data_IF_390906927602
#
_entry.id   IF_390906927602
#
_cell.length_a   1.000
_cell.length_b   1.000
_cell.length_c   1.000
_cell.angle_alpha   90.00
_cell.angle_beta   90.00
_cell.angle_gamma   90.00
#
_symmetry.space_group_name_H-M   'P 1'
#
loop_
_entity.id
_entity.type
_entity.pdbx_description
1 polymer ?
#
# COMPACT_ATOMS: atom_id res chain seq x y z
N UNK A 1 10.72 -11.04 19.24
CA UNK A 1 10.76 -12.00 18.37
C UNK A 1 9.94 -11.20 17.36
N UNK A 2 10.23 -12.08 15.85
CA UNK A 2 9.14 -11.21 14.65
C UNK A 2 8.50 -12.25 13.96
N UNK A 3 7.45 -11.99 13.44
CA UNK A 3 7.07 -13.38 12.58
C UNK A 3 7.45 -14.22 11.85
N UNK A 4 8.47 -13.50 10.91
CA UNK A 4 9.49 -14.22 9.95
C UNK A 4 10.33 -15.16 10.79
N UNK A 5 11.17 -14.87 12.27
CA UNK A 5 11.31 -15.84 12.74
C UNK A 5 10.47 -16.67 13.53
N UNK A 6 9.31 -16.50 14.10
CA UNK A 6 8.87 -17.36 14.73
C UNK A 6 8.07 -18.62 13.79
N UNK A 7 8.10 -18.30 13.05
CA UNK A 7 7.37 -19.15 11.55
C UNK A 7 8.86 -20.21 10.71
N UNK A 8 9.79 -19.21 11.37
CA UNK A 8 11.03 -20.05 10.62
C UNK A 8 11.30 -19.72 8.64
N UNK A 9 10.65 -18.84 8.52
CA UNK A 9 10.49 -18.12 7.16
C UNK A 9 11.78 -18.12 6.38
N UNK A 10 12.77 -18.12 6.84
CA UNK A 10 13.72 -17.59 5.84
C UNK A 10 14.29 -16.94 5.36
N UNK A 11 13.54 -15.55 5.37
CA UNK A 11 13.17 -14.27 4.67
C UNK A 11 13.20 -13.14 5.54
N UNK A 12 13.96 -12.16 5.20
CA UNK A 12 14.08 -10.68 5.70
C UNK A 12 13.17 -9.92 5.14
N UNK A 13 12.96 -8.54 5.56
CA UNK A 13 11.90 -8.04 5.38
C UNK A 13 11.58 -6.90 3.74
N UNK A 14 12.96 -6.87 3.49
CA UNK A 14 12.66 -6.85 1.71
C UNK A 14 12.02 -8.11 0.75
N UNK A 15 12.29 -9.32 1.15
CA UNK A 15 11.77 -10.53 0.66
C UNK A 15 10.06 -10.76 1.02
N UNK A 16 9.44 -10.22 1.95
CA UNK A 16 8.29 -10.32 2.53
C UNK A 16 7.37 -9.48 2.19
N UNK A 17 6.39 -9.43 1.36
CA UNK A 17 5.17 -8.64 1.14
C UNK A 17 4.42 -7.57 2.14
N UNK A 18 4.17 -8.43 3.65
CA UNK A 18 4.07 -7.70 4.32
C UNK A 18 5.05 -7.07 5.38
N UNK A 19 4.17 -6.53 6.60
CA UNK A 19 5.67 -5.83 7.48
C UNK A 19 5.77 -7.49 8.24
N UNK A 20 6.62 -7.30 8.70
CA UNK A 20 7.24 -8.35 9.82
C UNK A 20 7.55 -7.58 11.08
N UNK A 21 6.35 -7.86 11.79
CA UNK A 21 6.10 -7.08 12.46
C UNK A 21 6.79 -8.27 14.28
N UNK A 22 7.17 -7.08 15.23
CA UNK A 22 7.24 -7.92 16.75
C UNK A 22 6.03 -8.21 17.24
N UNK A 23 6.30 -9.29 17.85
CA UNK A 23 5.05 -9.90 18.31
C UNK A 23 4.78 -9.41 20.19
N UNK A 24 5.42 -8.86 20.45
CA UNK A 24 5.62 -8.40 21.47
C UNK A 24 5.35 -6.98 21.89
N UNK A 25 5.61 -6.42 20.51
CA UNK A 25 6.00 -4.30 20.81
C UNK A 25 4.90 -4.17 19.31
N UNK A 26 4.99 -3.08 19.26
CA UNK A 26 4.76 -2.13 17.74
C UNK A 26 5.91 -1.96 16.97
N UNK A 27 5.36 -1.79 15.79
CA UNK A 27 6.35 -1.14 14.87
C UNK A 27 5.84 0.52 14.31
N UNK A 28 6.52 1.57 14.32
CA UNK A 28 6.06 2.45 13.89
C UNK A 28 6.06 3.07 12.67
N UNK A 29 4.63 2.35 12.43
CA UNK A 29 4.52 2.36 10.83
C UNK A 29 3.15 2.61 10.84
N UNK A 30 2.65 3.28 10.05
CA UNK A 30 0.61 3.49 9.72
C UNK A 30 0.22 3.30 8.36
N UNK A 31 -0.81 2.35 8.18
CA UNK A 31 -1.70 2.74 7.36
C UNK A 31 -2.38 3.65 6.92
N UNK A 32 -2.12 3.89 5.69
CA UNK A 32 -2.62 5.05 5.25
C UNK A 32 -3.88 4.88 3.98
N UNK A 33 -5.09 5.76 4.43
CA UNK A 33 -6.09 5.52 3.10
C UNK A 33 -5.94 6.53 2.04
N UNK A 34 -5.10 6.87 1.55
CA UNK A 34 -4.21 7.85 0.40
C UNK A 34 -3.25 7.10 -0.46
N UNK A 35 -2.59 5.92 0.31
CA UNK A 35 -1.67 4.98 0.02
C UNK A 35 -2.61 3.77 -1.03
N UNK A 36 -4.12 3.52 0.02
CA UNK A 36 -4.84 2.57 -0.42
C UNK A 36 -5.39 2.71 -1.84
N UNK A 37 -6.11 4.40 -2.01
CA UNK A 37 -6.36 5.07 -2.95
C UNK A 37 -5.55 5.11 -4.09
N UNK A 38 -4.29 5.71 -3.95
CA UNK A 38 -2.94 5.49 -4.98
C UNK A 38 -3.33 4.36 -5.86
N UNK A 39 -3.40 3.15 -4.85
CA UNK A 39 -2.64 1.93 -5.62
C UNK A 39 -4.34 1.51 -6.88
N UNK A 40 -4.00 1.05 -7.90
CA UNK A 40 -5.10 1.10 -8.38
C UNK A 40 -4.73 -0.43 -9.02
N UNK A 41 -5.35 -1.35 -7.88
CA UNK A 41 -5.61 -2.85 -7.81
C UNK A 41 -7.15 -2.99 -7.34
N UNK A 42 -7.73 -4.54 -7.92
CA UNK A 42 -8.95 -4.79 -7.47
C UNK A 42 -9.03 -4.85 -5.45
N UNK A 43 -7.99 -5.39 -5.23
CA UNK A 43 -8.33 -5.68 -3.16
C UNK A 43 -7.99 -4.19 -2.55
N UNK A 44 -7.06 -3.21 -3.24
CA UNK A 44 -7.08 -1.55 -3.04
C UNK A 44 -8.97 -1.26 -3.32
N UNK A 45 -9.36 -1.62 -4.45
CA UNK A 45 -10.90 -0.50 -5.04
C UNK A 45 -11.83 -0.81 -3.85
N UNK A 46 -11.97 -2.65 -3.53
CA UNK A 46 -12.52 -2.88 -2.32
C UNK A 46 -12.50 -2.29 -0.84
N UNK A 47 -10.86 -1.74 -0.27
CA UNK A 47 -10.58 -1.09 0.75
C UNK A 47 -11.18 0.35 1.05
N UNK A 48 -11.05 0.69 -0.17
CA UNK A 48 -11.34 2.04 -1.02
C UNK A 48 -13.48 2.38 -0.51
N UNK A 49 -13.95 0.96 -1.37
CA UNK A 49 -14.73 1.20 -0.97
C UNK A 49 -15.48 1.12 0.33
N UNK A 50 -15.13 -0.06 1.32
CA UNK A 50 -15.52 -0.17 2.38
C UNK A 50 -15.33 1.49 3.79
N UNK A 51 -13.71 2.18 3.43
CA UNK A 51 -13.73 3.14 3.77
C UNK A 51 -14.84 4.04 3.70
N UNK A 52 -15.14 4.49 2.37
CA UNK A 52 -16.34 5.31 2.10
C UNK A 52 -17.43 5.01 2.44
N UNK A 53 -17.79 3.92 2.29
CA UNK A 53 -19.22 2.98 2.98
C UNK A 53 -19.10 3.71 4.32
N UNK A 54 -18.26 3.05 5.51
CA UNK A 54 -17.75 3.19 6.96
C UNK A 54 -18.07 4.85 7.15
N UNK A 55 -17.59 5.71 6.32
CA UNK A 55 -17.55 7.53 7.07
C UNK A 55 -18.59 7.95 6.63
N UNK A 56 -18.83 7.64 5.18
CA UNK A 56 -20.71 7.79 5.30
C UNK A 56 -21.89 7.50 5.71
N UNK A 57 -21.43 6.50 6.34
CA UNK A 57 -22.46 6.13 7.73
C UNK A 57 -22.21 6.71 9.13
N UNK A 58 -21.26 7.09 9.02
CA UNK A 58 -20.96 8.19 10.41
C UNK A 58 -20.92 9.21 10.57
N UNK A 59 -20.99 9.97 9.03
CA UNK A 59 -21.18 11.42 8.96
C UNK A 59 -22.79 11.23 8.74
N UNK A 60 -23.45 10.97 8.33
CA UNK A 60 -25.13 10.71 7.98
C UNK A 60 -25.47 10.51 9.37
N UNK A 61 -25.15 9.83 10.55
CA UNK A 61 -25.37 9.56 11.82
C UNK A 61 -24.69 11.03 12.94
N UNK A 62 -23.92 11.50 12.22
CA UNK A 62 -23.61 12.52 12.87
C UNK A 62 -24.60 13.84 12.38
N UNK A 63 -25.33 14.43 11.28
CA UNK A 63 -26.13 15.06 10.35
C UNK A 63 -27.39 14.93 11.61
N UNK A 64 -27.31 13.79 11.41
CA UNK A 64 -28.94 13.01 11.97
C UNK A 64 -29.09 13.46 13.32
N UNK A 65 -27.76 13.38 14.15
CA UNK A 65 -27.84 13.46 15.82
C UNK A 65 -28.07 12.28 16.08
N UNK A 66 -28.18 11.60 15.54
CA UNK A 66 -28.05 9.73 15.75
C UNK A 66 -26.79 9.03 16.83
N UNK A 67 -26.78 9.72 18.00
CA UNK A 67 -25.54 9.44 19.08
C UNK A 67 -25.29 8.21 19.41
N UNK A 68 -26.63 7.22 19.44
CA UNK A 68 -26.44 5.63 19.40
C UNK A 68 -25.72 5.28 18.47
N UNK A 69 -25.93 5.35 17.76
CA UNK A 69 -25.53 5.37 15.95
C UNK A 69 -23.79 5.34 16.21
N UNK A 70 -23.80 6.38 15.98
CA UNK A 70 -22.07 6.92 15.97
C UNK A 70 -21.55 6.44 16.71
N UNK A 71 -21.83 6.98 17.73
CA UNK A 71 -20.80 6.02 19.49
C UNK A 71 -20.54 4.30 19.08
N UNK A 72 -22.02 3.78 18.67
CA UNK A 72 -21.69 2.65 17.92
C UNK A 72 -20.83 1.87 17.04
N UNK A 73 -20.18 2.97 15.88
CA UNK A 73 -19.82 2.71 14.10
C UNK A 73 -18.63 2.84 15.26
N UNK A 74 -18.10 4.20 15.84
CA UNK A 74 -16.55 4.45 16.51
C UNK A 74 -16.59 3.41 16.97
N UNK A 75 -17.24 3.34 18.45
CA UNK A 75 -16.43 2.30 19.33
C UNK A 75 -16.13 1.05 18.91
N UNK A 76 -16.20 0.79 17.77
CA UNK A 76 -15.43 -0.35 17.04
C UNK A 76 -14.11 0.04 16.61
N UNK A 77 -13.61 0.77 16.40
CA UNK A 77 -12.18 1.42 15.32
C UNK A 77 -11.29 1.09 16.46
N UNK A 78 -11.46 0.24 18.14
CA UNK A 78 -10.75 0.16 18.77
C UNK A 78 -9.15 -0.39 18.53
N UNK A 79 -8.08 0.18 18.93
CA UNK A 79 -6.95 -0.75 18.74
C UNK A 79 -7.00 -2.09 19.89
N UNK A 80 -7.05 -3.33 18.31
CA UNK A 80 -6.98 -4.39 18.64
C UNK A 80 -5.10 -5.03 18.41
N UNK A 81 -4.42 -5.28 19.42
CA UNK A 81 -3.17 -5.91 19.44
C UNK A 81 -2.87 -6.88 18.31
N UNK A 82 -3.82 -7.35 17.10
CA UNK A 82 -3.30 -7.94 16.16
C UNK A 82 -3.02 -7.40 15.34
N UNK A 83 -2.58 -6.28 15.39
CA UNK A 83 -1.92 -5.24 13.70
C UNK A 83 -0.42 -5.45 14.41
N UNK A 84 -0.10 -4.94 14.86
CA UNK A 84 1.25 -4.32 15.88
C UNK A 84 1.97 -3.77 15.41
N UNK A 85 0.99 -2.70 14.97
CA UNK A 85 1.43 -1.09 13.92
C UNK A 85 0.95 -0.14 15.11
N UNK A 86 1.79 1.14 15.33
CA UNK A 86 1.81 1.75 16.37
C UNK A 86 3.40 2.40 16.95
N UNK A 87 3.19 3.61 18.22
CA UNK A 87 4.12 3.55 18.94
C UNK A 87 4.27 2.74 20.41
N UNK A 88 3.74 1.74 20.42
CA UNK A 88 4.20 1.18 21.66
C UNK A 88 5.08 -0.05 22.23
N UNK A 89 5.24 0.78 23.76
CA UNK A 89 6.57 0.24 23.70
C UNK A 89 6.42 -1.08 24.52
N UNK A 90 5.52 -1.68 24.31
CA UNK A 90 5.59 -3.24 25.23
C UNK A 90 4.50 -4.30 24.24
N UNK A 91 3.56 -4.75 24.92
CA UNK A 91 2.22 -5.08 24.74
C UNK A 91 1.15 -4.37 24.58
N UNK A 92 0.52 -3.45 23.03
CA UNK A 92 -0.32 -2.75 22.97
C UNK A 92 -1.53 -2.27 24.02
N UNK A 93 -0.92 -1.40 24.97
CA UNK A 93 -2.08 -0.71 25.48
C UNK A 93 -2.53 0.14 24.85
N UNK A 94 -3.36 0.31 24.32
CA UNK A 94 -4.70 0.81 23.39
C UNK A 94 -4.95 2.20 23.70
N UNK A 95 -4.15 3.17 23.23
CA UNK A 95 -4.70 4.88 22.90
C UNK A 95 -5.88 4.96 21.54
N UNK A 96 -6.31 4.22 21.17
CA UNK A 96 -7.15 4.30 20.25
C UNK A 96 -8.70 3.80 20.22
N UNK A 97 -9.54 4.96 20.27
CA UNK A 97 -10.67 5.03 20.45
C UNK A 97 -11.71 3.99 21.65
N UNK A 98 -10.98 3.60 22.10
CA UNK A 98 -11.40 3.49 23.55
C UNK A 98 -12.34 3.80 23.93
N UNK A 99 -14.03 3.15 24.94
CA UNK A 99 -15.10 3.21 24.67
C UNK A 99 -15.31 4.96 25.85
N UNK A 100 -14.24 5.06 26.24
CA UNK A 100 -14.19 7.08 27.05
C UNK A 100 -13.52 7.53 25.63
N UNK A 101 -12.96 7.59 24.72
CA UNK A 101 -12.09 8.19 23.53
C UNK A 101 -13.13 8.14 22.61
N UNK A 102 -13.91 6.86 22.19
CA UNK A 102 -14.76 6.98 21.35
C UNK A 102 -15.81 7.91 21.71
N UNK A 103 -16.33 8.42 22.64
CA UNK A 103 -17.14 9.34 22.96
C UNK A 103 -16.47 10.44 23.02
N UNK A 104 -15.20 11.03 23.31
CA UNK A 104 -14.43 12.16 22.89
C UNK A 104 -14.28 11.98 21.53
N UNK A 105 -14.31 11.57 20.64
CA UNK A 105 -13.94 12.00 19.31
C UNK A 105 -15.34 11.81 18.40
N UNK A 106 -16.32 11.22 19.31
CA UNK A 106 -17.86 11.16 19.13
C UNK A 106 -18.31 13.19 19.29
N UNK A 107 -18.00 13.74 20.53
CA UNK A 107 -17.83 14.60 20.84
C UNK A 107 -17.08 16.08 19.92
N UNK A 108 -16.17 15.63 19.65
CA UNK A 108 -15.35 16.92 18.80
C UNK A 108 -16.10 16.47 17.23
N UNK A 109 -16.52 15.43 17.21
CA UNK A 109 -17.32 15.62 15.79
C UNK A 109 -18.87 16.36 14.92
N UNK A 110 -19.32 16.21 16.82
CA UNK A 110 -20.60 16.77 16.97
C UNK A 110 -20.26 18.21 17.05
N UNK A 111 -19.08 18.69 17.30
CA UNK A 111 -18.77 20.28 17.86
C UNK A 111 -18.47 20.98 16.88
N UNK A 112 -17.67 19.68 16.30
CA UNK A 112 -17.10 20.25 14.99
C UNK A 112 -18.14 20.95 13.70
N UNK A 113 -18.30 22.21 13.72
CA UNK A 113 -19.82 22.20 12.88
C UNK A 113 -18.96 21.78 10.80
N UNK A 114 -17.77 21.77 11.00
CA UNK A 114 -16.87 20.72 9.52
C UNK A 114 -17.94 19.29 9.62
N UNK A 115 -18.36 18.80 10.33
CA UNK A 115 -19.04 17.64 10.29
C UNK A 115 -20.10 17.67 9.95
N UNK A 116 -21.29 19.19 10.24
CA UNK A 116 -21.95 19.64 10.07
C UNK A 116 -22.35 19.84 8.75
N UNK A 117 -21.22 21.03 8.54
CA UNK A 117 -21.43 21.50 6.97
C UNK A 117 -20.62 20.92 5.71
N UNK A 118 -20.72 19.54 6.01
CA UNK A 118 -20.22 18.83 4.80
C UNK A 118 -18.76 18.98 4.64
N UNK A 119 -17.94 19.85 5.20
CA UNK A 119 -16.72 19.86 4.72
C UNK A 119 -16.06 18.68 5.12
N UNK A 120 -15.83 18.04 6.31
CA UNK A 120 -15.65 16.55 6.65
C UNK A 120 -16.29 15.25 5.47
N UNK A 121 -15.28 14.93 4.54
CA UNK A 121 -15.75 13.96 3.66
C UNK A 121 -15.07 12.51 3.53
N UNK A 122 -14.12 12.62 4.13
CA UNK A 122 -13.11 11.40 4.02
C UNK A 122 -12.35 11.40 5.42
N UNK A 123 -12.34 10.45 6.08
CA UNK A 123 -11.68 9.90 7.35
C UNK A 123 -10.43 10.87 7.77
N UNK A 124 -9.43 11.30 6.52
CA UNK A 124 -8.23 11.70 6.96
C UNK A 124 -8.56 13.33 7.31
N UNK A 125 -9.52 13.98 7.06
CA UNK A 125 -10.15 14.88 6.88
C UNK A 125 -10.10 15.79 8.46
N UNK A 126 -10.45 14.30 9.20
CA UNK A 126 -10.62 14.42 10.98
C UNK A 126 -9.15 14.78 11.44
N UNK A 127 -8.13 14.38 10.74
CA UNK A 127 -6.25 14.34 11.21
C UNK A 127 -6.29 16.08 11.49
N UNK A 128 -7.10 16.54 10.33
CA UNK A 128 -6.74 18.32 10.52
C UNK A 128 -7.41 18.74 10.92
N UNK A 129 -8.91 18.55 11.02
CA UNK A 129 -9.71 19.46 11.58
C UNK A 129 -10.18 19.03 13.06
N UNK A 130 -10.05 17.90 13.48
CA UNK A 130 -10.38 17.05 14.66
C UNK A 130 -9.37 16.93 15.93
N UNK A 131 -9.64 17.98 16.85
CA UNK A 131 -8.48 18.01 18.41
C UNK A 131 -8.39 16.65 18.68
N UNK A 132 -7.27 15.72 18.96
CA UNK A 132 -6.87 14.89 19.29
C UNK A 132 -6.67 13.59 18.18
N UNK A 133 -7.16 14.17 17.51
CA UNK A 133 -6.99 13.11 15.88
C UNK A 133 -5.28 12.71 15.91
N UNK A 134 -5.29 12.07 15.35
CA UNK A 134 -3.76 11.47 15.03
C UNK A 134 -3.65 10.34 14.11
N UNK A 135 -2.83 10.31 13.02
CA UNK A 135 -2.65 9.16 12.62
C UNK A 135 -2.07 7.84 12.72
N UNK A 136 -1.68 7.61 14.30
CA UNK A 136 -1.99 6.64 14.66
C UNK A 136 -3.39 6.19 14.65
N UNK A 137 -4.38 6.78 15.50
CA UNK A 137 -5.89 6.66 15.26
C UNK A 137 -6.34 6.38 13.85
N UNK A 138 -5.92 7.02 13.03
CA UNK A 138 -6.41 7.03 11.72
C UNK A 138 -5.85 5.64 11.02
N UNK A 139 -4.80 5.13 10.95
CA UNK A 139 -3.88 3.67 10.68
C UNK A 139 -5.17 2.79 11.52
N UNK A 140 -4.90 2.78 13.05
CA UNK A 140 -5.93 2.20 13.92
C UNK A 140 -7.75 1.42 13.04
N UNK A 141 -8.03 3.14 12.90
CA UNK A 141 -9.59 2.91 12.54
C UNK A 141 -9.41 2.44 10.75
N UNK A 142 -8.60 2.79 9.80
CA UNK A 142 -8.45 2.08 8.20
C UNK A 142 -8.44 0.61 8.70
N UNK A 143 -7.08 0.18 9.50
CA UNK A 143 -7.03 -1.34 9.89
C UNK A 143 -8.87 -1.96 10.28
N UNK A 144 -8.92 -1.62 11.05
CA UNK A 144 -10.22 -1.81 11.72
C UNK A 144 -11.59 -2.18 10.39
N UNK A 145 -11.47 -0.85 9.70
CA UNK A 145 -12.54 -1.12 8.47
C UNK A 145 -12.13 -1.97 7.51
N UNK A 146 -11.18 -2.03 6.93
CA UNK A 146 -10.85 -2.58 5.66
C UNK A 146 -10.50 -4.12 6.60
N UNK A 147 -10.43 -4.51 7.76
CA UNK A 147 -10.01 -6.01 8.59
C UNK A 147 -10.16 -6.80 7.69
N UNK A 148 -11.70 -7.39 7.32
CA UNK A 148 -12.05 -8.12 6.25
C UNK A 148 -10.89 -8.36 5.24
N UNK A 149 -10.50 -8.07 3.97
CA UNK A 149 -9.54 -7.82 3.12
C UNK A 149 -8.40 -8.23 3.82
N UNK A 150 -7.90 -7.25 4.95
CA UNK A 150 -6.55 -7.90 5.54
C UNK A 150 -6.67 -9.15 5.78
N UNK A 151 -7.37 -9.82 6.27
CA UNK A 151 -7.79 -11.58 6.86
C UNK A 151 -7.21 -12.29 5.56
N UNK A 152 -8.34 -11.69 4.45
CA UNK A 152 -8.08 -12.93 3.58
C UNK A 152 -6.88 -12.79 3.11
N UNK A 153 -5.98 -11.59 2.66
CA UNK A 153 -4.32 -11.16 2.81
C UNK A 153 -3.75 -12.03 3.39
N UNK A 154 -4.18 -11.95 4.52
CA UNK A 154 -2.80 -12.68 5.79
C UNK A 154 -3.73 -14.07 5.03
N UNK A 155 -4.19 -14.86 5.24
CA UNK A 155 -4.21 -16.38 5.21
C UNK A 155 -4.04 -16.62 3.53
N UNK A 156 -3.83 -15.81 2.48
CA UNK A 156 -2.83 -16.02 1.63
C UNK A 156 -1.37 -15.93 1.63
N UNK A 157 -0.91 -15.01 2.29
CA UNK A 157 0.22 -14.99 2.90
C UNK A 157 0.44 -16.44 3.84
N UNK A 158 -0.46 -16.90 4.64
CA UNK A 158 -0.06 -17.83 5.25
C UNK A 158 -0.36 -19.16 4.75
N UNK A 159 -0.70 -19.37 3.45
CA UNK A 159 -0.93 -20.35 2.36
C UNK A 159 0.25 -20.29 1.74
N UNK A 160 1.07 -19.00 1.20
CA UNK A 160 2.00 -19.01 0.21
C UNK A 160 3.56 -19.36 1.36
N UNK A 161 3.49 -18.98 2.47
CA UNK A 161 4.59 -19.27 3.32
C UNK A 161 4.49 -20.77 4.29
N UNK A 162 3.45 -21.03 4.25
CA UNK A 162 3.15 -22.29 4.52
C UNK A 162 3.22 -22.07 6.38
N UNK A 163 2.48 -20.77 6.52
CA UNK A 163 2.36 -20.36 8.18
C UNK A 163 1.22 -21.16 8.84
N UNK A 164 1.32 -22.24 9.72
CA UNK A 164 0.03 -22.60 10.39
C UNK A 164 -1.15 -21.65 10.75
N UNK A 165 -1.98 -21.98 10.31
CA UNK A 165 -3.52 -21.25 11.12
C UNK A 165 -4.30 -22.23 11.96
N UNK A 166 -5.15 -21.52 12.59
CA UNK A 166 -6.29 -22.36 13.76
C UNK A 166 -7.61 -21.62 13.24
N UNK A 167 -8.30 -22.89 13.44
CA UNK A 167 -9.79 -22.88 12.65
C UNK A 167 -10.58 -22.26 13.76
N UNK A 168 -11.41 -21.92 13.66
CA UNK A 168 -12.86 -21.17 14.18
C UNK A 168 -12.17 -20.10 15.75
N UNK A 169 -11.25 -19.18 15.06
CA UNK A 169 -10.82 -17.96 15.77
C UNK A 169 -11.93 -16.79 15.21
N UNK A 170 -11.72 -16.23 16.42
CA UNK A 170 -13.04 -14.87 16.18
C UNK A 170 -12.43 -14.01 15.11
N UNK A 171 -12.54 -13.20 14.28
CA UNK A 171 -11.98 -12.34 13.24
C UNK A 171 -12.15 -11.50 13.84
N UNK A 172 -13.26 -10.95 15.22
CA UNK A 172 -13.36 -9.67 15.67
C UNK A 172 -14.35 -8.92 14.65
N UNK A 173 -14.65 -7.65 15.23
CA UNK A 173 -15.75 -6.86 14.18
C UNK A 173 -15.58 -6.68 12.82
N UNK A 174 -15.90 -7.16 11.93
CA UNK A 174 -15.31 -6.31 10.41
C UNK A 174 -16.64 -5.84 9.81
N UNK A 175 -16.65 -4.25 9.73
CA UNK A 175 -17.34 -3.32 8.81
C UNK A 175 -18.36 -4.45 7.46
N UNK A 176 -19.07 -4.61 7.15
CA UNK A 176 -20.23 -5.11 6.60
C UNK A 176 -20.90 -3.90 5.88
N UNK A 177 -20.73 -3.62 4.77
CA UNK A 177 -21.28 -2.39 3.76
C UNK A 177 -23.11 -2.86 3.77
N UNK A 178 -23.16 -4.46 3.39
CA UNK A 178 -24.99 -4.35 3.35
C UNK A 178 -25.59 -3.90 4.63
N UNK A 179 -24.80 -5.25 6.13
CA UNK A 179 -25.90 -4.68 7.45
C UNK A 179 -25.76 -3.45 7.68
N UNK A 180 -24.49 -2.38 6.73
CA UNK A 180 -23.82 -1.18 7.85
C UNK A 180 -23.75 -1.18 9.04
N UNK A 181 -22.59 -2.68 9.73
CA UNK A 181 -22.61 -2.76 10.95
C UNK A 181 -21.63 -3.61 10.94
N UNK A 182 -21.32 -3.70 12.06
CA UNK A 182 -19.91 -4.46 12.33
C UNK A 182 -20.25 -6.11 12.75
N UNK A 183 -19.82 -6.53 11.90
CA UNK A 183 -20.18 -8.38 11.90
C UNK A 183 -18.90 -8.67 12.24
N UNK A 184 -19.04 -10.22 12.98
CA UNK A 184 -18.00 -11.00 13.58
C UNK A 184 -18.37 -12.25 12.79
N UNK A 185 -17.24 -13.02 12.43
CA UNK A 185 -17.03 -14.17 11.77
C UNK A 185 -16.26 -15.52 12.48
N UNK A 186 -16.72 -16.66 12.45
CA UNK A 186 -15.56 -17.65 12.83
C UNK A 186 -14.30 -18.13 11.37
N UNK A 187 -13.67 -17.50 11.77
CA UNK A 187 -11.94 -17.83 10.07
C UNK A 187 -10.97 -18.46 10.74
N UNK A 188 -10.16 -18.83 9.79
CA UNK A 188 -9.09 -19.41 9.98
C UNK A 188 -7.87 -17.97 10.06
N UNK A 189 -7.04 -18.35 11.28
CA UNK A 189 -5.81 -16.95 11.29
C UNK A 189 -4.77 -17.52 11.80
N UNK A 190 -3.43 -17.33 11.99
CA UNK A 190 -2.22 -17.60 12.63
C UNK A 190 -2.15 -17.08 13.81
N UNK A 191 -1.66 -17.83 14.93
CA UNK A 191 -1.95 -17.24 16.46
C UNK A 191 -0.81 -17.96 17.11
N UNK A 192 0.22 -16.96 16.65
CA UNK A 192 1.90 -16.92 17.44
C UNK A 192 1.51 -16.59 18.73
N UNK A 193 2.33 -17.29 19.38
CA UNK A 193 2.12 -17.67 21.20
C UNK A 193 0.45 -17.54 21.90
N UNK A 194 -0.49 -17.46 20.72
CA UNK A 194 -1.69 -17.97 21.53
C UNK A 194 -2.53 -16.90 21.20
N UNK A 195 -2.67 -15.92 20.32
CA UNK A 195 -2.74 -14.74 20.23
C UNK A 195 -2.98 -14.60 18.94
N UNK A 196 -3.65 -13.82 18.61
CA UNK A 196 -4.52 -13.77 16.57
C UNK A 196 -3.18 -12.92 16.33
N UNK A 197 -3.06 -12.93 14.69
CA UNK A 197 -2.27 -11.87 14.08
C UNK A 197 -2.91 -11.74 12.55
N UNK A 198 -2.92 -10.32 12.48
CA UNK A 198 -3.38 -9.78 11.04
C UNK A 198 -2.32 -9.62 10.78
N UNK A 199 -1.85 -10.02 9.29
CA UNK A 199 -0.62 -9.43 8.50
C UNK A 199 -1.55 -8.40 7.83
N UNK A 200 0.15 -7.20 8.02
CA UNK A 200 -0.56 -5.95 6.63
C UNK A 200 0.33 -5.81 5.77
N UNK A 201 -0.26 -5.74 4.42
CA UNK A 201 1.07 -5.44 3.37
C UNK A 201 1.78 -4.32 3.52
N UNK A 202 3.08 -4.32 2.90
CA UNK A 202 4.56 -3.39 3.32
C UNK A 202 4.08 -2.32 2.37
N UNK A 203 2.97 -2.35 0.93
CA UNK A 203 3.00 -1.41 0.44
C UNK A 203 1.99 -0.21 1.25
N UNK A 204 1.26 -0.18 1.47
CA UNK A 204 0.03 0.36 2.18
C UNK A 204 0.40 1.36 3.63
N UNK A 205 1.57 0.77 3.95
CA UNK A 205 2.01 1.61 5.29
C UNK A 205 3.01 2.40 4.81
N UNK A 206 3.14 3.43 6.01
CA UNK A 206 4.21 4.67 5.90
C UNK A 206 4.70 4.87 6.76
N UNK A 207 5.60 6.17 6.66
CA UNK A 207 6.22 6.14 7.72
C UNK A 207 5.38 7.64 9.08
N UNK A 208 4.56 8.05 8.64
CA UNK A 208 3.44 9.34 9.06
C UNK A 208 2.10 9.23 7.71
N UNK A 209 1.07 9.69 8.90
CA UNK A 209 -0.04 10.30 8.15
C UNK A 209 0.32 11.39 6.54
N UNK A 210 -0.64 11.11 5.48
CA UNK A 210 -0.58 11.93 4.46
C UNK A 210 -0.89 13.45 4.89
N UNK A 211 -1.42 13.85 5.49
CA UNK A 211 -2.34 14.60 5.92
C UNK A 211 -1.68 15.37 7.58
N UNK A 212 -1.62 16.31 7.33
CA UNK A 212 -0.74 17.30 8.30
C UNK A 212 -0.84 18.94 8.45
N UNK A 213 -1.61 18.52 9.64
CA UNK A 213 -2.08 20.07 10.10
C UNK A 213 -1.37 21.13 10.07
N UNK A 214 -0.26 21.16 10.98
CA UNK A 214 1.06 21.55 10.10
C UNK A 214 1.04 22.83 8.95
N UNK A 215 1.55 21.68 7.91
CA UNK A 215 1.19 22.11 6.98
C UNK A 215 -0.04 22.77 5.92
N UNK A 216 -0.65 21.93 6.25
CA UNK A 216 -2.25 22.68 5.90
C UNK A 216 -2.81 23.57 5.66
N UNK A 217 -1.96 24.08 7.48
CA UNK A 217 -2.68 25.67 7.80
C UNK A 217 -1.31 26.26 6.99
N UNK A 218 -0.01 25.84 7.22
CA UNK A 218 1.07 27.03 7.02
C UNK A 218 1.29 27.30 5.45
N UNK A 219 0.85 26.54 4.72
CA UNK A 219 0.67 26.25 3.35
C UNK A 219 -0.01 26.22 2.34
N UNK A 220 -1.24 25.96 3.25
CA UNK A 220 -2.36 26.10 2.40
C UNK A 220 -3.24 27.40 2.75
N UNK A 221 -3.57 27.24 4.10
CA UNK A 221 -4.73 28.06 4.57
C UNK A 221 -4.16 29.72 4.84
N UNK A 222 -3.12 29.64 5.43
CA UNK A 222 -2.53 31.07 5.86
C UNK A 222 -1.84 31.99 4.32
N UNK A 223 -0.97 31.05 3.20
CA UNK A 223 -1.43 31.78 1.76
C UNK A 223 -2.43 32.73 1.74
N UNK A 224 -3.72 32.37 1.51
CA UNK A 224 -4.71 32.42 0.90
C UNK A 224 -5.65 33.37 1.57
N UNK A 225 -5.56 33.63 3.08
CA UNK A 225 -6.00 34.76 3.75
C UNK A 225 -5.12 35.57 4.03
N UNK A 226 -3.63 35.73 3.84
CA UNK A 226 -2.42 36.95 2.99
C UNK A 226 -3.50 37.66 1.54
N UNK A 227 -4.27 36.65 0.87
CA UNK A 227 -4.47 37.22 -0.40
C UNK A 227 -5.49 37.80 0.21
N UNK A 228 -6.87 37.00 0.76
CA UNK A 228 -7.82 38.14 1.03
C UNK A 228 -7.84 39.12 1.97
N UNK A 229 -6.99 39.23 2.88
CA UNK A 229 -6.86 40.31 3.39
C UNK A 229 -6.20 41.88 2.81
N UNK A 230 -4.68 41.18 1.89
CA UNK A 230 -4.30 42.10 0.70
C UNK A 230 -5.36 43.01 -0.33
N UNK A 231 -6.33 42.02 -0.69
CA UNK A 231 -7.23 42.06 -1.45
C UNK A 231 -8.68 43.21 -0.54
N UNK A 232 -8.84 42.89 0.14
CA UNK A 232 -9.91 43.64 0.73
C UNK A 232 -9.50 45.00 1.85
N UNK A 233 -8.42 45.11 2.19
CA UNK A 233 -7.09 46.18 2.55
C UNK A 233 -7.39 46.06 3.78
N UNK A 234 -7.77 45.49 4.80
CA UNK A 234 -7.97 44.89 6.15
C UNK A 234 -6.88 45.48 7.35
N UNK A 235 -7.56 45.58 8.38
CA UNK A 235 -6.35 45.96 9.49
C UNK A 235 -5.24 45.10 9.67
N UNK A 236 -5.21 43.97 9.37
CA UNK A 236 -3.55 43.22 9.06
C UNK A 236 -2.42 43.56 8.14
N UNK A 237 -2.94 44.68 7.27
CA UNK A 237 -2.15 45.15 5.81
C UNK A 237 -1.46 46.01 6.26
N UNK A 238 -0.18 45.47 6.08
CA UNK A 238 0.94 46.38 6.82
C UNK A 238 1.57 47.55 5.21
N UNK A 239 1.72 48.68 5.20
CA UNK A 239 2.50 49.24 4.30
C UNK A 239 4.00 49.22 4.66
N UNK A 240 4.65 48.87 3.96
CA UNK A 240 6.55 48.94 3.96
C UNK A 240 6.86 50.58 3.64
N UNK A 241 8.40 50.90 3.99
CA UNK A 241 8.71 51.75 3.47
C UNK A 241 9.02 52.14 2.23
N UNK A 242 8.59 50.65 1.56
CA UNK A 242 8.96 50.14 -0.50
C UNK A 242 7.87 50.82 -0.64
N UNK A 243 6.35 51.33 0.08
CA UNK A 243 5.44 51.48 -0.24
C UNK A 243 4.39 49.75 -0.70
N UNK A 244 5.23 48.62 -0.62
CA UNK A 244 4.80 47.59 -0.90
C UNK A 244 3.88 46.92 0.44
N UNK A 245 2.85 46.79 -0.26
CA UNK A 245 1.67 46.05 0.95
C UNK A 245 2.14 44.61 1.17
N UNK A 246 1.76 44.20 2.35
CA UNK A 246 2.03 42.69 3.06
C UNK A 246 0.62 42.58 4.30
N UNK A 247 0.57 41.18 3.99
CA UNK A 247 0.12 40.49 5.76
C UNK A 247 1.08 39.74 5.96
N UNK A 248 1.35 39.42 7.35
CA UNK A 248 2.13 38.51 7.69
C UNK A 248 1.85 37.13 8.32
N UNK A 249 2.24 35.82 8.27
CA UNK A 249 1.20 34.64 9.02
C UNK A 249 1.60 34.52 10.47
N UNK A 250 2.50 35.41 10.98
CA UNK A 250 2.58 35.62 12.22
C UNK A 250 1.29 36.22 12.92
N UNK A 251 1.17 37.70 11.74
CA UNK A 251 0.02 38.57 12.64
C UNK A 251 -1.13 37.68 12.29
N UNK A 252 -1.71 36.89 11.37
CA UNK A 252 -2.82 35.94 10.84
C UNK A 252 -2.70 34.82 12.04
N UNK A 253 -1.65 34.02 12.06
CA UNK A 253 -1.99 33.18 13.44
C UNK A 253 -2.23 33.92 14.60
N UNK A 254 -1.66 34.70 14.91
CA UNK A 254 -1.91 35.78 16.56
C UNK A 254 -3.86 36.23 16.13
N UNK A 255 -4.32 36.58 15.12
CA UNK A 255 -5.55 36.86 14.73
C UNK A 255 -6.74 35.91 15.20
N UNK A 256 -6.22 34.85 14.00
CA UNK A 256 -7.12 33.64 14.23
C UNK A 256 -6.82 32.19 15.24
N UNK A 257 -5.98 32.18 15.68
CA UNK A 257 -5.44 30.81 16.42
C UNK A 257 -4.87 29.78 15.30
N UNK A 258 -4.22 29.22 15.59
CA UNK A 258 -3.76 28.11 15.61
C UNK A 258 -3.84 26.11 15.72
N UNK A 259 -4.49 26.34 16.94
CA UNK A 259 -4.96 24.71 17.25
C UNK A 259 -6.29 23.91 15.92
N UNK A 260 -6.73 22.98 16.04
CA UNK A 260 -7.17 22.44 14.85
C UNK A 260 -8.68 22.95 15.04
N UNK A 261 -9.38 23.57 15.91
CA UNK A 261 -10.44 24.34 16.27
C UNK A 261 -10.42 25.39 14.96
N UNK A 262 -9.49 26.04 15.43
CA UNK A 262 -8.99 27.32 14.08
C UNK A 262 -9.11 27.12 13.15
N UNK A 263 -8.26 25.89 13.04
CA UNK A 263 -8.22 25.83 11.40
C UNK A 263 -9.61 25.17 10.49
N UNK A 264 -10.64 24.26 11.54
CA UNK A 264 -11.57 23.71 11.11
C UNK A 264 -12.65 25.15 10.85
N UNK A 265 -12.62 25.90 11.74
CA UNK A 265 -13.82 27.27 11.41
C UNK A 265 -12.96 27.79 9.83
N UNK A 266 -11.67 27.61 10.10
CA UNK A 266 -11.04 28.89 8.69
C UNK A 266 -11.01 28.14 7.58
N UNK A 267 -11.44 26.57 7.24
CA UNK A 267 -11.54 25.37 6.38
C UNK A 267 -12.60 25.70 5.80
N UNK A 268 -13.87 25.65 7.33
CA UNK A 268 -15.22 26.21 6.58
C UNK A 268 -15.64 27.19 5.80
N UNK A 269 -15.37 28.22 6.20
CA UNK A 269 -15.07 29.77 5.46
C UNK A 269 -14.26 29.76 4.70
N UNK A 270 -13.69 28.25 3.79
CA UNK A 270 -12.60 28.32 2.68
C UNK A 270 -12.22 27.20 2.31
N UNK A 271 -13.74 26.09 1.89
CA UNK A 271 -13.87 24.92 1.76
C UNK A 271 -12.86 24.47 0.34
N UNK A 272 -12.59 25.44 -0.41
CA UNK A 272 -11.91 24.95 -1.81
C UNK A 272 -10.51 24.68 -1.46
N UNK A 273 -10.34 25.63 -0.40
CA UNK A 273 -8.15 25.46 0.36
C UNK A 273 -7.89 24.11 0.75
N UNK A 274 -9.28 23.27 1.37
CA UNK A 274 -9.15 22.06 1.66
C UNK A 274 -9.24 20.75 0.65
N UNK A 275 -9.96 21.46 -1.15
CA UNK A 275 -10.71 20.84 -1.71
C UNK A 275 -9.30 20.52 -2.60
N UNK A 276 -8.28 21.55 -2.79
CA UNK A 276 -7.24 22.09 -3.34
C UNK A 276 -5.78 21.13 -2.88
N UNK A 277 -6.14 21.08 -1.02
CA UNK A 277 -4.95 20.12 -0.37
C UNK A 277 -4.84 18.67 -0.80
N UNK A 278 -6.37 18.08 -0.71
CA UNK A 278 -6.68 16.85 -0.67
C UNK A 278 -6.16 16.29 -2.16
N UNK A 279 -6.58 17.64 -3.39
CA UNK A 279 -6.13 17.32 -4.68
C UNK A 279 -4.60 17.11 -5.32
N UNK A 280 -3.55 17.94 -4.52
CA UNK A 280 -2.30 17.73 -4.17
C UNK A 280 -1.75 16.70 -3.51
N UNK A 281 -2.22 15.96 -2.88
CA UNK A 281 -1.96 14.63 -1.81
C UNK A 281 -2.29 13.70 -2.61
N UNK A 282 -3.40 13.48 -3.45
CA UNK A 282 -3.98 12.36 -4.20
C UNK A 282 -3.16 12.40 -5.58
N UNK A 283 -2.62 14.06 -6.04
CA UNK A 283 -1.52 13.73 -7.13
C UNK A 283 0.01 13.31 -6.53
N UNK A 284 0.13 13.39 -5.61
CA UNK A 284 1.83 13.22 -5.14
C UNK A 284 1.67 12.55 -3.95
N UNK A 285 0.71 10.95 -4.06
CA UNK A 285 1.02 10.34 -2.39
C UNK A 285 2.12 9.90 -1.97
N UNK A 286 2.39 10.04 -0.64
CA UNK A 286 3.68 9.37 0.02
C UNK A 286 4.10 7.80 -0.91
N UNK A 287 5.51 7.88 -0.78
CA UNK A 287 5.83 6.63 -1.46
C UNK A 287 5.91 5.69 -0.52
N UNK A 288 6.00 4.24 -1.13
CA UNK A 288 5.76 2.65 0.17
C UNK A 288 7.33 3.14 1.06
N UNK A 289 7.37 3.04 2.14
CA UNK A 289 8.46 2.53 2.79
C UNK A 289 9.49 1.96 2.12
N UNK A 290 10.71 2.26 1.79
CA UNK A 290 11.79 1.39 1.09
C UNK A 290 12.45 0.38 1.89
N UNK A 291 12.90 -0.60 1.07
CA UNK A 291 13.47 -1.60 1.78
C UNK A 291 14.51 -1.64 2.93
N UNK A 292 15.90 0.02 2.75
CA UNK A 292 16.63 0.45 3.44
C UNK A 292 16.03 1.04 4.67
N UNK A 293 14.96 2.15 4.30
CA UNK A 293 14.06 2.61 5.56
C UNK A 293 13.77 1.55 6.41
N UNK A 294 12.95 0.35 6.37
CA UNK A 294 12.59 -0.86 6.33
C UNK A 294 13.46 -1.63 7.51
N UNK A 295 15.02 -1.73 6.77
CA UNK A 295 15.95 -1.72 7.60
C UNK A 295 16.59 -0.79 9.01
N UNK A 296 16.25 0.21 8.44
CA UNK A 296 16.54 1.27 9.28
C UNK A 296 15.88 1.12 10.61
N UNK A 297 14.02 1.32 10.66
CA UNK A 297 13.46 1.19 11.50
C UNK A 297 13.82 0.00 12.47
N UNK A 298 13.89 -1.10 11.67
CA UNK A 298 14.19 -2.21 12.04
C UNK A 298 15.08 -2.66 12.46
N UNK A 299 16.12 -1.72 12.83
CA UNK A 299 17.72 -1.59 13.13
C UNK A 299 18.67 -2.84 13.20
N UNK A 300 18.30 -3.36 11.91
CA UNK A 300 19.11 -4.31 11.02
C UNK A 300 19.75 -3.98 9.45
N UNK A 301 20.44 -4.73 9.57
CA UNK A 301 21.54 -4.57 8.07
C UNK A 301 20.75 -4.46 6.87
N UNK A 302 20.39 -3.37 6.31
CA UNK A 302 19.68 -3.89 4.61
C UNK A 302 20.26 -4.92 3.95
N UNK A 303 19.12 -5.59 3.36
CA UNK A 303 19.83 -6.63 2.72
C UNK A 303 19.87 -6.01 1.70
N UNK A 304 21.10 -6.82 0.90
CA UNK A 304 22.23 -5.89 -0.33
C UNK A 304 20.57 -7.41 -1.69
N UNK A 305 20.51 -6.71 -2.74
CA UNK A 305 20.57 -7.06 -4.03
C UNK A 305 20.93 -8.07 -4.20
N UNK A 306 22.35 -7.57 -4.76
CA UNK A 306 23.32 -7.99 -5.04
C UNK A 306 23.59 -9.69 -4.09
N UNK A 307 23.38 -9.98 -3.01
CA UNK A 307 23.62 -11.41 -2.06
C UNK A 307 22.17 -12.11 -2.39
N UNK A 308 21.15 -11.18 -2.58
CA UNK A 308 20.12 -12.34 -3.09
C UNK A 308 20.39 -13.14 -4.28
N UNK A 309 20.50 -12.39 -5.57
CA UNK A 309 21.14 -12.62 -6.82
C UNK A 309 22.12 -14.04 -6.64
N UNK A 310 23.35 -13.68 -5.94
CA UNK A 310 24.45 -14.82 -5.76
C UNK A 310 23.72 -15.76 -5.03
N UNK A 311 22.71 -15.58 -4.30
CA UNK A 311 22.08 -17.06 -3.81
C UNK A 311 21.53 -17.65 -4.70
N UNK A 312 20.67 -16.90 -5.59
CA UNK A 312 20.04 -17.18 -6.61
C UNK A 312 21.16 -18.08 -8.02
N UNK A 313 21.84 -17.58 -8.33
CA UNK A 313 22.41 -18.42 -9.43
C UNK A 313 23.47 -19.43 -8.64
N UNK A 314 23.63 -19.34 -7.26
CA UNK A 314 24.14 -20.25 -6.74
C UNK A 314 23.84 -21.68 -6.76
N UNK A 315 22.41 -21.89 -6.70
CA UNK A 315 21.73 -23.25 -6.97
C UNK A 315 21.84 -23.54 -8.37
N UNK A 316 22.31 -24.93 -8.82
CA UNK A 316 22.78 -25.72 -9.64
C UNK A 316 21.79 -25.88 -10.38
N UNK A 317 22.05 -26.05 -11.65
CA UNK A 317 20.94 -26.28 -12.48
C UNK A 317 20.69 -27.56 -12.63
N UNK A 318 18.99 -27.70 -13.09
CA UNK A 318 18.40 -29.01 -13.50
C UNK A 318 17.19 -29.18 -12.21
N UNK A 319 16.43 -29.96 -12.96
CA UNK A 319 15.18 -30.44 -12.31
C UNK A 319 15.23 -30.98 -10.44
N UNK A 320 16.84 -31.54 -10.34
CA UNK A 320 16.93 -31.62 -8.92
C UNK A 320 16.74 -30.53 -7.52
N UNK A 321 16.94 -29.67 -8.36
CA UNK A 321 17.64 -28.31 -7.69
C UNK A 321 16.35 -27.15 -7.96
N UNK A 322 14.99 -27.37 -8.87
CA UNK A 322 14.22 -26.59 -9.46
C UNK A 322 13.31 -25.48 -8.37
N UNK A 323 12.76 -26.69 -7.68
CA UNK A 323 11.91 -26.22 -6.51
C UNK A 323 13.09 -24.80 -5.26
N UNK A 324 14.70 -25.66 -4.67
CA UNK A 324 14.91 -24.26 -4.48
C UNK A 324 15.22 -23.28 -5.53
N UNK A 325 15.58 -22.91 -7.03
CA UNK A 325 15.93 -22.29 -7.75
C UNK A 325 14.55 -20.95 -7.86
N UNK A 326 13.39 -21.65 -8.09
CA UNK A 326 12.23 -20.99 -7.99
C UNK A 326 12.75 -20.13 -6.26
N UNK A 327 12.48 -20.52 -5.56
CA UNK A 327 12.69 -19.93 -4.14
C UNK A 327 13.36 -19.46 -3.81
N UNK A 328 14.48 -19.44 -4.42
CA UNK A 328 15.77 -18.39 -4.19
C UNK A 328 15.61 -17.14 -5.05
N UNK A 329 14.96 -17.14 -6.62
CA UNK A 329 14.74 -16.28 -7.38
C UNK A 329 13.65 -15.32 -6.76
N UNK A 330 12.32 -16.09 -5.88
CA UNK A 330 11.27 -15.38 -5.94
C UNK A 330 11.74 -14.32 -4.60
N UNK A 331 12.74 -14.46 -3.93
CA UNK A 331 12.95 -13.64 -2.85
C UNK A 331 13.92 -12.66 -3.24
N UNK A 332 14.52 -13.05 -4.48
CA UNK A 332 14.81 -12.03 -5.26
C UNK A 332 14.26 -10.82 -6.03
N UNK A 333 12.70 -11.59 -6.53
CA UNK A 333 12.01 -10.63 -7.33
C UNK A 333 10.87 -9.77 -6.33
N UNK A 334 10.74 -10.34 -4.98
CA UNK A 334 9.82 -10.01 -4.05
C UNK A 334 10.77 -8.57 -3.67
N UNK A 335 11.83 -8.19 -3.47
CA UNK A 335 12.89 -7.58 -3.21
C UNK A 335 12.99 -6.61 -4.09
N UNK A 336 13.33 -7.18 -5.48
CA UNK A 336 13.79 -6.21 -6.40
C UNK A 336 12.85 -5.75 -7.03
N UNK A 337 11.11 -6.21 -6.99
CA UNK A 337 10.23 -5.62 -7.76
C UNK A 337 9.33 -5.03 -7.01
N UNK A 338 9.61 -4.69 -5.51
CA UNK A 338 8.40 -3.70 -4.32
C UNK A 338 9.10 -2.71 -4.88
N UNK A 339 8.47 -1.43 -5.06
CA UNK A 339 7.09 -1.22 -4.63
C UNK A 339 6.19 -1.84 -6.25
N UNK A 340 6.86 -1.61 -7.12
CA UNK A 340 5.83 -2.19 -8.32
C UNK A 340 5.09 -2.90 -8.74
N UNK A 341 5.59 -4.14 -7.88
CA UNK A 341 5.01 -5.36 -8.08
C UNK A 341 4.34 -6.07 -6.33
N UNK A 342 3.56 -6.58 -6.29
CA UNK A 342 3.38 -6.99 -4.73
C UNK A 342 2.17 -8.18 -4.82
N UNK A 343 1.97 -8.42 -3.51
CA UNK A 343 1.23 -9.49 -3.32
C UNK A 343 1.51 -10.86 -4.63
N UNK A 344 2.56 -11.45 -4.12
CA UNK A 344 2.94 -12.45 -4.39
C UNK A 344 1.92 -13.66 -4.26
N UNK A 345 1.33 -14.63 -5.25
CA UNK A 345 0.64 -15.44 -4.99
C UNK A 345 1.11 -16.87 -6.03
N UNK A 346 1.71 -17.75 -5.46
CA UNK A 346 2.34 -19.13 -6.01
C UNK A 346 1.16 -19.96 -6.09
N UNK A 347 1.40 -21.10 -7.05
CA UNK A 347 0.19 -22.05 -7.70
C UNK A 347 -1.10 -21.46 -7.67
N UNK A 348 -1.02 -20.17 -8.20
CA UNK A 348 -2.49 -19.26 -8.47
C UNK A 348 -3.24 -20.04 -9.66
N UNK A 349 -4.69 -20.65 -8.95
CA UNK A 349 -5.25 -21.35 -9.70
C UNK A 349 -6.15 -20.61 -10.62
N UNK A 350 -5.79 -20.77 -12.21
CA UNK A 350 -6.33 -20.37 -12.89
C UNK A 350 -7.59 -21.52 -13.89
N UNK A 351 -8.67 -21.02 -14.18
CA UNK A 351 -10.19 -21.25 -14.70
C UNK A 351 -9.87 -22.81 -13.81
N UNK A 352 -10.84 -22.83 -12.72
CA UNK A 352 -11.39 -23.35 -11.69
C UNK A 352 -9.87 -24.36 -11.56
N UNK A 353 -8.70 -24.13 -11.43
CA UNK A 353 -7.84 -25.17 -10.74
C UNK A 353 -6.81 -26.09 -11.53
N UNK A 354 -7.37 -25.86 -13.08
CA UNK A 354 -7.00 -26.53 -14.26
C UNK A 354 -6.09 -26.00 -14.68
N UNK A 355 -5.42 -24.62 -14.03
CA UNK A 355 -4.19 -24.39 -14.73
C UNK A 355 -3.46 -23.89 -13.73
N UNK A 356 -2.16 -23.69 -13.01
CA UNK A 356 -1.54 -23.07 -11.86
C UNK A 356 0.08 -22.66 -12.75
N UNK A 357 -0.09 -21.12 -12.37
CA UNK A 357 0.93 -20.16 -12.52
C UNK A 357 1.78 -20.34 -11.40
N UNK A 358 3.07 -20.84 -11.53
CA UNK A 358 4.12 -20.76 -10.45
C UNK A 358 4.63 -19.30 -9.43
N UNK A 359 4.26 -18.40 -10.27
CA UNK A 359 4.35 -17.53 -9.55
C UNK A 359 3.11 -15.90 -10.25
N UNK A 360 2.54 -15.46 -9.34
CA UNK A 360 1.47 -14.19 -9.83
C UNK A 360 1.88 -13.07 -8.95
N UNK A 361 1.82 -11.54 -9.54
CA UNK A 361 1.98 -10.48 -8.96
C UNK A 361 0.76 -9.44 -9.10
N UNK A 362 0.12 -8.95 -8.67
CA UNK A 362 -0.15 -7.58 -8.60
C UNK A 362 0.56 -6.28 -8.75
N UNK A 363 0.00 -5.97 -10.45
CA UNK A 363 0.89 -4.43 -10.69
C UNK A 363 0.34 -3.46 -9.63
N UNK A 364 1.11 -2.71 -8.88
CA UNK A 364 0.66 -1.77 -8.04
C UNK A 364 1.35 -0.38 -8.50
N UNK A 365 2.33 -0.84 -9.75
CA UNK A 365 3.15 0.79 -9.68
C UNK A 365 2.67 1.90 -10.54
N UNK A 366 2.94 2.88 -9.68
CA UNK A 366 2.22 4.28 -10.25
C UNK A 366 3.71 4.98 -11.52
N UNK A 367 4.50 4.70 -10.89
CA UNK A 367 6.07 5.27 -11.65
C UNK A 367 6.67 4.00 -12.61
N UNK A 368 7.89 4.31 -12.83
CA UNK A 368 8.45 2.87 -14.06
C UNK A 368 7.89 2.33 -14.52
N UNK A 369 8.82 1.64 -15.08
CA UNK A 369 8.52 0.38 -16.70
C UNK A 369 6.96 -0.06 -16.04
N UNK A 370 6.48 -1.07 -14.92
CA UNK A 370 5.47 -1.15 -14.67
C UNK A 370 4.23 -0.57 -14.74
N UNK A 371 4.06 0.67 -13.96
CA UNK A 371 3.29 1.93 -14.65
C UNK A 371 2.79 2.30 -15.81
N UNK A 372 4.04 2.26 -16.71
CA UNK A 372 4.27 2.53 -18.50
C UNK A 372 3.66 1.37 -18.70
N UNK A 373 3.74 0.28 -18.58
CA UNK A 373 2.94 -0.80 -19.15
C UNK A 373 1.69 -1.13 -19.11
N UNK A 374 0.82 -0.76 -17.78
CA UNK A 374 -0.11 -0.65 -17.64
C UNK A 374 -1.45 0.09 -18.17
N UNK A 375 -0.62 1.30 -18.60
CA UNK A 375 -1.02 2.56 -19.08
C UNK A 375 -1.50 2.11 -20.58
N UNK A 376 -0.40 1.16 -21.19
CA UNK A 376 -0.25 0.89 -22.66
C UNK A 376 -0.62 -0.59 -23.10
N UNK A 377 -1.01 -1.52 -22.01
CA UNK A 377 -0.66 -3.14 -22.25
C UNK A 377 -1.89 -3.41 -20.67
N UNK A 378 -2.64 -4.28 -20.87
CA UNK A 378 -3.70 -4.55 -19.70
C UNK A 378 -3.05 -5.65 -18.89
N UNK A 379 -2.16 -5.26 -17.94
CA UNK A 379 -1.49 -6.18 -16.94
C UNK A 379 -1.65 -5.65 -15.58
N UNK A 380 -3.08 -6.04 -14.90
CA UNK A 380 -3.21 -5.59 -13.49
C UNK A 380 -2.22 -6.79 -13.09
N UNK A 381 -1.83 -8.09 -13.57
CA UNK A 381 -1.47 -8.95 -13.01
C UNK A 381 0.13 -9.45 -13.56
N UNK A 382 1.39 -9.32 -13.42
CA UNK A 382 2.69 -9.85 -14.23
C UNK A 382 2.77 -11.88 -13.56
N UNK A 383 2.51 -12.55 -14.72
CA UNK A 383 2.96 -13.84 -14.18
C UNK A 383 4.26 -14.17 -14.72
N UNK A 384 4.54 -14.69 -13.76
CA UNK A 384 5.89 -15.06 -13.73
C UNK A 384 6.47 -16.95 -13.70
N UNK A 385 6.76 -17.36 -14.48
CA UNK A 385 7.57 -18.70 -14.87
C UNK A 385 9.01 -18.72 -14.92
N UNK A 386 9.18 -19.94 -14.04
CA UNK A 386 10.73 -20.11 -13.63
C UNK A 386 10.99 -21.70 -14.46
N UNK A 387 12.11 -21.20 -15.35
CA UNK A 387 12.98 -22.91 -15.83
C UNK A 387 14.31 -23.02 -15.48
N UNK A 388 14.40 -23.70 -14.28
CA UNK A 388 15.64 -24.42 -14.46
C UNK A 388 16.65 -25.23 -15.42
N UNK A 389 16.47 -24.90 -16.30
CA UNK A 389 17.05 -25.84 -17.40
C UNK A 389 18.98 -25.16 -17.51
N UNK A 390 19.40 -26.01 -18.19
CA UNK A 390 20.32 -25.89 -19.32
C UNK A 390 20.70 -25.53 -20.48
N UNK A 391 19.46 -26.25 -21.02
CA UNK A 391 18.44 -26.07 -22.53
C UNK A 391 17.95 -24.46 -22.41
N UNK A 392 18.30 -24.13 -23.73
CA UNK A 392 17.67 -22.96 -24.12
C UNK A 392 15.20 -23.02 -23.81
N UNK A 393 14.82 -22.27 -23.70
CA UNK A 393 13.59 -22.29 -23.70
C UNK A 393 12.98 -22.63 -24.66
N UNK A 394 11.74 -23.40 -24.83
CA UNK A 394 11.18 -23.33 -26.49
C UNK A 394 10.04 -23.28 -26.78
N UNK A 395 9.02 -23.48 -27.62
CA UNK A 395 7.95 -23.19 -28.14
C UNK A 395 6.80 -23.76 -26.49
N UNK A 396 6.59 -24.60 -25.93
CA UNK A 396 6.18 -25.48 -25.02
C UNK A 396 6.34 -24.70 -23.78
N UNK A 397 6.93 -24.49 -23.39
CA UNK A 397 7.24 -23.02 -22.24
C UNK A 397 6.46 -21.75 -22.39
N UNK A 398 6.88 -21.60 -23.48
CA UNK A 398 6.08 -20.14 -23.88
C UNK A 398 4.36 -20.00 -24.10
N UNK A 399 4.35 -20.93 -24.54
CA UNK A 399 2.69 -21.70 -24.82
C UNK A 399 2.24 -21.89 -23.39
N UNK A 400 2.99 -22.30 -22.65
CA UNK A 400 2.22 -22.34 -21.12
C UNK A 400 2.65 -21.44 -20.42
N UNK A 401 3.09 -19.86 -20.98
CA UNK A 401 3.11 -18.51 -19.86
C UNK A 401 1.89 -18.11 -20.71
N UNK A 402 1.73 -17.72 -21.97
CA UNK A 402 0.75 -17.24 -23.19
C UNK A 402 -0.59 -17.55 -22.51
N UNK A 403 -0.38 -19.02 -22.24
CA UNK A 403 -2.06 -20.03 -21.56
C UNK A 403 -2.33 -19.52 -20.37
N UNK A 404 -1.79 -18.38 -19.85
CA UNK A 404 -1.56 -18.01 -18.34
C UNK A 404 -2.85 -16.12 -18.83
N UNK A 405 -2.71 -16.28 -19.80
CA UNK A 405 -3.11 -14.38 -19.98
C UNK A 405 -4.46 -14.63 -20.34
N UNK A 406 -5.69 -13.12 -19.89
CA UNK A 406 -6.54 -13.25 -20.45
C UNK A 406 -6.95 -11.45 -20.68
N UNK A 407 -8.07 -11.11 -21.03
CA UNK A 407 -8.11 -9.47 -21.40
C UNK A 407 -8.76 -8.85 -20.23
N UNK A 408 -9.08 -9.92 -19.13
CA UNK A 408 -9.06 -9.15 -18.08
C UNK A 408 -8.05 -9.67 -16.43
N UNK A 409 -7.60 -10.56 -16.74
CA UNK A 409 -6.26 -11.36 -15.94
C UNK A 409 -4.88 -10.62 -16.32
N UNK A 410 -4.31 -10.36 -17.29
CA UNK A 410 -3.84 -9.70 -17.35
C UNK A 410 -2.83 -10.45 -19.08
N UNK A 411 -2.34 -9.31 -19.70
CA UNK A 411 -1.51 -10.25 -20.82
C UNK A 411 0.15 -10.12 -21.17
N UNK A 412 0.66 -9.71 -19.40
CA UNK A 412 2.02 -9.56 -19.42
C UNK A 412 2.35 -10.86 -18.99
N UNK A 413 3.85 -11.80 -18.60
CA UNK A 413 4.75 -12.33 -18.39
C UNK A 413 5.98 -12.36 -18.95
N UNK A 414 6.85 -12.74 -17.39
CA UNK A 414 8.21 -12.93 -17.06
C UNK A 414 8.15 -14.74 -17.26
N UNK A 415 9.39 -14.50 -17.48
CA UNK A 415 9.62 -16.64 -17.84
C UNK A 415 11.53 -16.11 -17.35
N UNK A 416 12.05 -16.77 -16.64
CA UNK A 416 12.85 -16.92 -15.80
C UNK A 416 13.61 -17.86 -16.13
N UNK A 417 14.91 -18.11 -16.80
CA UNK A 417 15.91 -19.21 -17.06
C UNK A 417 17.29 -18.68 -16.74
N UNK A 418 17.98 -20.37 -16.84
CA UNK A 418 19.33 -19.90 -16.37
C UNK A 418 20.73 -19.28 -17.36
N UNK A 419 20.01 -19.49 -18.67
CA UNK A 419 21.21 -19.24 -19.64
C UNK A 419 19.69 -19.17 -21.08
N UNK A 420 20.43 -18.01 -22.19
CA UNK A 420 19.62 -18.09 -23.38
C UNK A 420 21.13 -17.97 -24.46
N UNK A 421 21.07 -19.37 -24.85
CA UNK A 421 22.17 -19.11 -26.02
C UNK A 421 21.68 -18.48 -27.72
N UNK A 422 21.12 -18.83 -27.85
CA UNK A 422 19.85 -17.94 -28.91
C UNK A 422 18.86 -16.88 -29.22
N UNK A 423 19.49 -15.43 -28.40
CA UNK A 423 18.46 -14.81 -27.77
C UNK A 423 17.78 -13.82 -28.83
N UNK A 424 17.71 -13.70 -30.52
CA UNK A 424 17.44 -13.75 -31.37
C UNK A 424 16.19 -14.83 -31.99
N UNK A 425 16.44 -15.71 -31.84
CA UNK A 425 15.30 -16.78 -31.82
C UNK A 425 14.17 -16.59 -30.89
N UNK A 426 14.62 -16.31 -29.53
CA UNK A 426 13.65 -16.31 -28.75
C UNK A 426 12.87 -14.79 -28.87
N UNK A 427 14.02 -13.71 -28.88
CA UNK A 427 13.19 -12.56 -29.36
C UNK A 427 11.76 -12.48 -31.05
N UNK A 428 12.12 -13.38 -31.50
CA UNK A 428 11.61 -13.47 -32.23
C UNK A 428 9.96 -14.41 -32.34
N UNK A 429 10.50 -15.22 -31.60
CA UNK A 429 9.16 -16.30 -31.11
C UNK A 429 8.33 -15.42 -30.29
N UNK A 430 8.52 -14.44 -29.32
CA UNK A 430 8.18 -13.66 -28.15
C UNK A 430 7.32 -12.79 -28.89
N UNK A 431 8.10 -12.11 -30.39
CA UNK A 431 7.21 -11.19 -31.25
C UNK A 431 6.27 -11.56 -32.10
N UNK A 432 6.78 -12.81 -32.28
CA UNK A 432 5.17 -13.66 -33.19
C UNK A 432 4.06 -13.87 -31.99
N UNK A 433 3.80 -14.33 -30.79
CA UNK A 433 3.44 -14.47 -29.70
C UNK A 433 2.56 -13.00 -29.99
N UNK A 434 3.45 -11.98 -29.79
CA UNK A 434 2.79 -10.33 -29.64
C UNK A 434 1.77 -10.09 -30.11
N UNK A 435 2.25 -10.28 -31.58
CA UNK A 435 1.16 -10.22 -32.89
C UNK A 435 0.76 -10.62 -32.85
N UNK A 436 0.40 -12.56 -32.64
CA UNK A 436 -0.72 -12.79 -32.65
C UNK A 436 -2.09 -12.68 -31.90
N UNK A 437 -1.88 -11.67 -31.02
CA UNK A 437 -2.50 -11.41 -29.75
C UNK A 437 -2.45 -12.22 -28.54
N UNK A 438 -1.44 -13.52 -28.55
CA UNK A 438 -0.83 -14.35 -27.72
C UNK A 438 -0.56 -13.55 -26.30
N UNK A 439 -0.06 -12.50 -26.49
CA UNK A 439 0.16 -11.44 -24.90
C UNK A 439 1.56 -11.39 -24.98
N UNK A 440 2.46 -10.91 -23.65
CA UNK A 440 4.07 -10.24 -23.89
C UNK A 440 4.37 -10.75 -22.84
N UNK A 441 5.59 -11.49 -24.03
CA UNK A 441 6.68 -12.58 -22.73
C UNK A 441 7.51 -11.94 -22.72
N UNK A 442 8.18 -11.63 -21.89
CA UNK A 442 9.97 -11.33 -21.38
C UNK A 442 10.45 -12.40 -20.75
N UNK A 443 11.63 -12.78 -21.57
CA UNK A 443 12.79 -13.74 -21.42
C UNK A 443 13.82 -13.13 -20.83
N UNK A 444 14.34 -13.24 -19.63
CA UNK A 444 15.34 -12.69 -18.68
C UNK A 444 16.08 -14.40 -18.58
N UNK A 445 17.78 -14.12 -18.38
CA UNK A 445 18.55 -14.76 -18.19
C UNK A 445 19.43 -14.47 -16.72
N UNK A 446 20.06 -15.30 -16.22
CA UNK A 446 20.69 -14.48 -15.09
C UNK A 446 21.60 -14.04 -15.63
N UNK A 447 22.13 -13.34 -16.37
CA UNK A 447 23.20 -11.90 -16.70
C UNK A 447 22.13 -10.70 -16.63
N UNK A 448 20.51 -11.12 -17.27
CA UNK A 448 19.52 -10.19 -17.42
C UNK A 448 18.93 -9.84 -15.59
N UNK A 449 19.21 -10.45 -14.92
CA UNK A 449 19.17 -10.34 -13.43
C UNK A 449 20.06 -9.74 -12.89
N UNK A 450 21.51 -10.00 -13.18
CA UNK A 450 22.38 -9.32 -12.41
C UNK A 450 22.15 -7.52 -13.08
N UNK A 451 21.63 -7.48 -14.42
CA UNK A 451 21.75 -6.17 -14.68
C UNK A 451 20.88 -5.46 -14.26
N UNK A 452 19.44 -6.26 -14.10
CA UNK A 452 18.70 -5.76 -13.16
C UNK A 452 18.72 -4.98 -11.69
N UNK A 453 19.52 -5.83 -11.11
CA UNK A 453 19.67 -5.81 -9.27
C UNK A 453 20.52 -4.48 -10.06
N UNK A 454 21.78 -4.07 -10.81
CA UNK A 454 22.56 -3.29 -10.56
C UNK A 454 21.60 -1.77 -10.98
N UNK A 455 20.75 -2.12 -11.58
CA UNK A 455 19.75 -1.14 -12.12
C UNK A 455 18.56 -0.49 -11.45
N UNK A 456 18.27 -1.10 -9.86
CA UNK A 456 17.12 -1.28 -9.62
C UNK A 456 16.56 0.36 -9.25
N UNK A 457 17.39 1.47 -8.84
CA UNK A 457 16.83 2.75 -8.78
C UNK A 457 16.14 3.22 -9.98
N UNK A 458 16.29 2.67 -10.98
CA UNK A 458 16.33 3.25 -12.61
C UNK A 458 14.65 2.46 -12.43
N UNK A 459 14.77 1.43 -12.52
CA UNK A 459 13.17 0.77 -12.67
C UNK A 459 11.73 1.25 -11.39
N UNK A 460 12.01 1.75 -10.52
CA UNK A 460 10.44 2.44 -9.93
C UNK A 460 10.48 3.81 -10.03
N UNK A 461 11.86 4.46 -9.84
CA UNK A 461 11.61 6.27 -9.56
C UNK A 461 11.47 6.80 -10.43
N UNK A 462 12.78 6.40 -11.85
CA UNK A 462 13.17 7.37 -12.64
C UNK A 462 12.26 6.74 -14.22
N UNK A 463 12.55 7.57 -15.01
CA UNK A 463 12.10 7.64 -16.57
C UNK A 463 13.04 6.78 -17.34
N UNK A 464 14.17 6.55 -16.95
CA UNK A 464 15.05 5.83 -17.41
C UNK A 464 14.97 4.42 -17.53
N UNK A 465 15.19 4.15 -18.74
CA UNK A 465 14.74 2.72 -19.50
C UNK A 465 16.00 1.47 -18.95
N UNK A 466 15.16 0.52 -18.53
CA UNK A 466 15.68 -0.91 -17.81
C UNK A 466 16.25 -1.91 -18.57
N UNK A 467 16.86 -2.83 -18.77
CA UNK A 467 17.06 -3.99 -19.55
C UNK A 467 14.96 -4.66 -19.85
N UNK A 468 14.38 -4.44 -18.80
CA UNK A 468 12.91 -4.79 -19.28
C UNK A 468 12.37 -3.96 -20.08
N UNK A 469 12.13 -2.97 -20.43
CA UNK A 469 12.48 -1.83 -21.48
C UNK A 469 13.16 -2.23 -22.47
N UNK A 470 14.24 -2.50 -22.70
CA UNK A 470 14.91 -2.72 -23.88
C UNK A 470 14.21 -4.62 -24.49
N UNK A 471 13.94 -5.27 -23.74
CA UNK A 471 13.91 -6.40 -23.56
C UNK A 471 12.02 -6.72 -24.29
N UNK A 472 11.18 -5.49 -23.73
CA UNK A 472 9.94 -5.50 -24.24
C UNK A 472 9.68 -4.80 -25.40
N UNK A 473 10.66 -4.03 -26.10
CA UNK A 473 10.68 -3.31 -27.28
C UNK A 473 10.85 -4.05 -28.24
N UNK A 474 12.32 -5.09 -28.20
CA UNK A 474 12.18 -5.94 -29.32
C UNK A 474 10.80 -7.24 -29.16
N UNK A 475 9.72 -7.21 -28.60
CA UNK A 475 8.67 -7.56 -28.87
C UNK A 475 7.69 -7.23 -29.58
N UNK A 476 7.88 -5.78 -30.01
CA UNK A 476 6.72 -4.43 -30.47
C UNK A 476 7.27 -3.92 -31.43
N UNK A 477 8.44 -3.52 -31.51
CA UNK A 477 9.28 -3.18 -32.29
C UNK A 477 10.25 -3.85 -33.50
#
# INVERSE_FOLDING_TARGET
>A
MRVSQQYKLKRKQAELDFVDVPLDTDLPVFVEPTAIRAMDTPWSSECVALLQNFFSNVLTAVQKGDKARAVSLLGSLNERNDFHLGYSSGKSRGHAFGKGSAGSVWESLLTSKAAKSGVLSDLEDTALLIEGVGADMISDAVCNIIRAPLIEYTQDMCRYYGIPMVANVSSGPCWDMQAQNWVARHIELPMPKGESLVLVPKSIVRLAGAYDAGTYYRHYLLPELQKQHLASGSGLVEVLKSKKRRVTKTALMKHYGKDKNAVAKLTEDNPDILAKYKKAKSADPSPPISNSTFAEIENVANVQLYDLYKKAVAVPPGRAHAHDYERAVEGLLSALLYPSLIHPVRQAPINQGRKIVDLRFSNSATAGFFSWLSKHYTAPYVFVEFKNYTEDVKNPELDQLSGRFSKSGGQVGILICRAVSDRKKIDAMCRDAAKDGRGYMIVLDDADLETLVKSTTAMHYDASRTILNERFDRLVL
#
